data_IF_613763060549
#
_entry.id   IF_613763060549
#
_cell.length_a   1.000
_cell.length_b   1.000
_cell.length_c   1.000
_cell.angle_alpha   90.00
_cell.angle_beta   90.00
_cell.angle_gamma   90.00
#
_symmetry.space_group_name_H-M   'P 1'
#
loop_
_entity.id
_entity.type
_entity.pdbx_description
1 polymer ?
#
# COMPACT_ATOMS: atom_id res chain seq x y z
N UNK A 1 21.85 11.85 -37.47
CA UNK A 1 22.59 11.69 -36.36
C UNK A 1 21.00 11.96 -35.15
N UNK A 2 20.43 10.71 -34.93
CA UNK A 2 18.94 11.28 -33.69
C UNK A 2 19.58 11.11 -32.25
N UNK A 3 19.83 12.60 -31.88
CA UNK A 3 19.95 12.42 -30.15
C UNK A 3 18.20 12.94 -30.43
N UNK A 4 17.96 11.69 -29.15
CA UNK A 4 16.68 11.69 -29.00
C UNK A 4 15.91 12.82 -27.82
N UNK A 5 15.60 13.58 -27.26
CA UNK A 5 15.90 14.20 -26.16
C UNK A 5 14.00 13.66 -25.84
N UNK A 6 14.19 12.84 -25.00
CA UNK A 6 13.10 12.36 -24.04
C UNK A 6 12.64 13.09 -22.75
N UNK A 7 11.62 13.31 -22.44
CA UNK A 7 11.44 13.73 -21.31
C UNK A 7 11.40 12.81 -19.72
N UNK A 8 11.80 12.00 -19.18
CA UNK A 8 12.44 11.44 -18.32
C UNK A 8 11.40 11.67 -16.99
N UNK A 9 10.82 9.88 -17.18
CA UNK A 9 9.65 10.03 -16.23
C UNK A 9 10.23 9.21 -15.05
N UNK A 10 9.75 8.93 -13.64
CA UNK A 10 10.22 8.04 -12.87
C UNK A 10 10.18 6.77 -13.15
N UNK A 11 10.99 5.72 -12.77
CA UNK A 11 11.84 4.69 -13.73
C UNK A 11 12.71 4.39 -14.75
N UNK A 12 12.82 5.69 -15.01
CA UNK A 12 13.98 5.54 -16.21
C UNK A 12 15.36 5.33 -15.81
N UNK A 13 16.42 4.83 -16.42
CA UNK A 13 17.56 4.37 -16.03
C UNK A 13 18.09 5.20 -14.99
N UNK A 14 17.99 7.06 -15.35
CA UNK A 14 18.25 8.34 -15.09
C UNK A 14 18.27 8.08 -13.02
N UNK A 15 19.13 8.40 -12.24
CA UNK A 15 18.88 8.35 -11.03
C UNK A 15 18.15 9.73 -10.47
N UNK A 16 16.54 9.34 -10.13
CA UNK A 16 15.91 10.96 -9.50
C UNK A 16 16.98 11.58 -8.37
N UNK A 17 16.96 12.48 -8.48
CA UNK A 17 17.56 13.29 -7.42
C UNK A 17 16.15 13.69 -6.60
N UNK A 18 15.19 13.29 -6.02
CA UNK A 18 14.07 14.32 -5.20
C UNK A 18 12.72 14.04 -5.92
N UNK A 19 11.71 14.36 -5.23
CA UNK A 19 10.20 14.32 -5.58
C UNK A 19 9.99 15.61 -7.22
N UNK A 20 9.68 14.99 -8.08
CA UNK A 20 8.83 15.70 -9.30
C UNK A 20 9.41 16.78 -10.12
N UNK A 21 10.54 16.61 -10.47
CA UNK A 21 11.36 17.13 -11.40
C UNK A 21 11.28 16.51 -12.77
N UNK A 22 10.97 16.98 -13.91
CA UNK A 22 10.73 16.03 -14.95
C UNK A 22 12.00 16.74 -15.64
N UNK A 23 12.96 16.15 -15.55
CA UNK A 23 14.44 16.41 -16.45
C UNK A 23 14.14 15.89 -17.55
N UNK A 24 15.51 16.54 -18.50
CA UNK A 24 15.48 16.33 -19.97
C UNK A 24 17.16 15.16 -19.98
N UNK A 25 17.14 14.55 -20.19
CA UNK A 25 18.36 14.41 -20.61
C UNK A 25 18.84 13.60 -22.49
N UNK A 26 19.69 13.84 -22.91
CA UNK A 26 20.27 12.98 -24.20
C UNK A 26 20.44 11.49 -23.83
N UNK A 27 19.79 10.64 -24.47
CA UNK A 27 19.71 9.38 -24.39
C UNK A 27 20.82 8.67 -25.82
N UNK A 28 21.34 7.65 -25.60
CA UNK A 28 21.57 6.77 -27.33
C UNK A 28 20.65 6.01 -27.44
N UNK A 29 20.48 6.09 -28.94
CA UNK A 29 19.38 4.85 -29.21
C UNK A 29 20.05 3.61 -29.30
N UNK A 30 18.86 3.02 -29.37
CA UNK A 30 18.91 1.19 -29.48
C UNK A 30 19.64 0.04 -30.37
N UNK A 31 19.81 1.27 -31.66
CA UNK A 31 20.80 0.33 -32.68
C UNK A 31 21.96 0.68 -32.47
N UNK A 32 23.09 -0.40 -32.83
CA UNK A 32 24.61 -0.13 -32.35
C UNK A 32 25.28 0.57 -33.79
N UNK A 33 25.56 1.82 -33.51
CA UNK A 33 26.20 2.27 -34.66
C UNK A 33 28.08 2.68 -34.65
N UNK A 34 28.52 2.90 -35.29
CA UNK A 34 29.96 2.73 -35.05
C UNK A 34 30.52 4.51 -33.93
N UNK A 35 29.67 4.69 -33.76
CA UNK A 35 29.97 6.19 -32.69
C UNK A 35 30.16 5.23 -31.16
N UNK A 36 29.40 4.50 -30.76
CA UNK A 36 29.62 3.61 -29.38
C UNK A 36 30.95 3.44 -29.32
N UNK A 37 31.50 4.10 -28.20
CA UNK A 37 32.57 3.93 -27.38
C UNK A 37 32.77 2.60 -26.66
N UNK A 38 31.80 1.95 -26.15
CA UNK A 38 31.92 0.61 -25.33
C UNK A 38 30.68 -0.10 -25.71
N UNK A 39 30.93 -1.41 -25.49
CA UNK A 39 29.47 -2.32 -26.16
C UNK A 39 29.51 -3.27 -24.74
N UNK A 40 28.60 -3.56 -23.92
CA UNK A 40 28.18 -4.84 -23.01
C UNK A 40 27.40 -5.88 -23.43
N UNK A 41 28.93 -6.60 -23.86
CA UNK A 41 28.06 -7.99 -24.01
C UNK A 41 27.69 -8.92 -22.71
N UNK A 42 26.75 -10.04 -22.84
CA UNK A 42 26.45 -10.83 -21.78
C UNK A 42 26.38 -12.31 -22.37
N UNK A 43 27.11 -13.07 -21.67
CA UNK A 43 27.33 -14.12 -21.85
C UNK A 43 26.59 -15.12 -21.74
N UNK A 44 25.65 -15.69 -21.84
CA UNK A 44 24.43 -16.73 -21.37
C UNK A 44 24.34 -17.90 -21.12
N UNK A 45 25.64 -18.58 -21.14
CA UNK A 45 25.74 -19.68 -20.75
C UNK A 45 27.28 -19.93 -20.14
N UNK A 46 27.19 -19.08 -18.78
CA UNK A 46 28.14 -19.73 -18.01
C UNK A 46 27.79 -20.06 -16.71
N UNK A 47 28.28 -21.09 -15.51
CA UNK A 47 27.37 -21.45 -14.68
C UNK A 47 28.37 -20.84 -13.30
N UNK A 48 27.82 -19.27 -13.39
CA UNK A 48 28.65 -18.67 -11.73
C UNK A 48 27.50 -18.66 -10.56
N UNK A 49 27.47 -18.97 -9.55
CA UNK A 49 26.91 -19.52 -8.57
C UNK A 49 26.71 -17.97 -8.49
N UNK A 50 24.98 -17.49 -7.60
CA UNK A 50 24.83 -16.55 -7.23
C UNK A 50 25.47 -16.61 -5.50
N UNK A 51 25.96 -15.05 -5.02
CA UNK A 51 26.92 -14.91 -4.01
C UNK A 51 25.31 -14.92 -2.38
N UNK A 52 24.17 -14.59 -2.78
CA UNK A 52 23.34 -13.87 -1.87
C UNK A 52 22.28 -15.25 -2.15
N UNK A 53 21.76 -15.86 -1.25
CA UNK A 53 20.06 -17.44 -0.92
C UNK A 53 18.99 -16.00 -1.37
N UNK A 54 18.27 -16.92 -1.24
CA UNK A 54 16.68 -16.14 -1.70
C UNK A 54 16.45 -16.09 0.42
N UNK A 55 15.64 -14.88 0.68
CA UNK A 55 15.74 -13.68 1.94
C UNK A 55 14.40 -14.21 2.28
N UNK A 56 13.26 -14.52 1.63
CA UNK A 56 12.11 -14.79 1.83
C UNK A 56 11.94 -16.56 1.95
N UNK A 57 10.79 -17.06 2.87
CA UNK A 57 10.72 -18.28 3.35
C UNK A 57 10.12 -19.01 2.14
N UNK A 58 9.13 -18.32 1.06
CA UNK A 58 8.34 -18.76 0.20
C UNK A 58 9.48 -18.83 -0.78
N UNK A 59 10.60 -18.37 -0.92
CA UNK A 59 11.75 -18.85 -2.12
C UNK A 59 12.53 -19.99 -1.69
N UNK A 60 12.47 -19.94 -0.45
CA UNK A 60 13.59 -21.09 0.08
C UNK A 60 12.72 -22.32 -0.07
N UNK A 61 14.23 -23.70 -0.23
CA UNK A 61 13.54 -24.79 -0.03
C UNK A 61 13.48 -25.52 1.39
N UNK A 62 14.28 -24.95 2.25
CA UNK A 62 14.03 -25.03 3.50
C UNK A 62 13.85 -24.08 4.68
N UNK A 63 12.80 -23.87 5.71
CA UNK A 63 12.41 -22.57 6.19
C UNK A 63 14.04 -22.45 7.28
N UNK A 64 14.32 -20.86 7.33
CA UNK A 64 15.17 -20.75 8.34
C UNK A 64 14.43 -19.94 9.15
N UNK A 65 14.74 -19.53 10.16
CA UNK A 65 13.98 -18.92 11.06
C UNK A 65 14.15 -17.12 10.83
N UNK A 66 15.67 -16.96 10.37
CA UNK A 66 15.84 -15.18 10.15
C UNK A 66 14.95 -14.85 8.88
N UNK A 67 14.08 -15.46 8.32
CA UNK A 67 13.68 -15.40 6.84
C UNK A 67 12.59 -14.17 7.00
N UNK A 68 12.23 -13.50 6.29
CA UNK A 68 11.38 -12.38 6.04
C UNK A 68 10.04 -12.92 6.80
N UNK A 69 9.24 -13.62 5.66
CA UNK A 69 7.84 -13.97 6.02
C UNK A 69 7.41 -15.62 6.67
N UNK A 70 8.07 -15.94 8.09
CA UNK A 70 8.33 -16.68 9.31
C UNK A 70 7.57 -16.08 9.54
N UNK A 71 6.05 -17.64 10.08
CA UNK A 71 5.38 -17.70 10.55
C UNK A 71 5.73 -17.77 11.99
N UNK A 72 5.79 -16.44 12.65
CA UNK A 72 6.16 -16.74 14.12
C UNK A 72 5.10 -16.55 15.45
N UNK A 73 5.02 -16.99 16.33
CA UNK A 73 4.13 -16.81 17.31
C UNK A 73 3.75 -15.25 17.91
N UNK A 74 4.76 -14.52 17.82
CA UNK A 74 4.53 -12.78 17.45
C UNK A 74 3.29 -12.46 16.74
N UNK A 75 3.46 -12.95 15.41
CA UNK A 75 2.77 -12.84 14.29
C UNK A 75 1.46 -12.85 14.40
N UNK A 76 0.92 -14.54 15.01
CA UNK A 76 0.13 -14.74 15.26
C UNK A 76 -0.66 -14.57 16.65
N UNK A 77 -0.07 -13.69 17.90
CA UNK A 77 -0.61 -13.36 18.72
C UNK A 77 -1.27 -11.73 17.98
N UNK A 78 -0.55 -11.10 17.12
CA UNK A 78 -0.91 -9.74 16.99
C UNK A 78 -1.78 -9.99 15.92
N UNK A 79 -2.24 -10.74 15.23
CA UNK A 79 -3.50 -11.04 14.20
C UNK A 79 -4.48 -11.49 15.00
N UNK A 80 -4.43 -11.85 16.39
CA UNK A 80 -5.42 -12.72 17.33
C UNK A 80 -6.00 -10.95 17.94
N UNK A 81 -5.17 -10.46 18.14
CA UNK A 81 -5.28 -9.25 19.00
C UNK A 81 -6.14 -8.05 17.67
N UNK A 82 -5.82 -7.83 16.79
CA UNK A 82 -6.02 -7.07 15.68
C UNK A 82 -7.56 -7.61 15.33
N UNK A 83 -7.83 -8.84 15.12
CA UNK A 83 -9.38 -9.42 15.32
C UNK A 83 -10.22 -9.61 16.60
N UNK A 84 -9.42 -9.68 17.67
CA UNK A 84 -10.47 -9.25 19.11
C UNK A 84 -10.81 -7.54 18.90
N UNK A 85 -9.93 -6.83 18.46
CA UNK A 85 -9.81 -5.15 18.65
C UNK A 85 -11.36 -5.02 17.53
N UNK A 86 -11.18 -5.49 16.73
CA UNK A 86 -11.77 -5.57 15.14
C UNK A 86 -13.65 -6.00 15.73
N UNK A 87 -13.53 -7.21 16.66
CA UNK A 87 -14.89 -7.84 17.43
C UNK A 87 -15.74 -6.21 18.15
N UNK A 88 -14.84 -6.36 18.93
CA UNK A 88 -14.97 -5.21 20.13
C UNK A 88 -15.31 -3.56 19.42
N UNK A 89 -15.26 -3.10 18.29
CA UNK A 89 -14.87 -1.97 17.92
C UNK A 89 -16.80 -2.23 17.43
N UNK A 90 -16.69 -2.79 16.10
CA UNK A 90 -18.20 -3.54 15.60
C UNK A 90 -19.17 -3.86 16.61
N UNK A 91 -19.07 -4.21 18.22
CA UNK A 91 -20.15 -4.27 19.29
C UNK A 91 -20.30 -3.04 19.57
N UNK A 92 -19.38 -2.02 19.82
CA UNK A 92 -19.36 -0.81 20.66
C UNK A 92 -20.26 0.10 19.79
N UNK A 93 -20.41 -0.12 18.34
CA UNK A 93 -20.82 0.64 17.12
C UNK A 93 -21.92 0.41 17.36
N UNK A 94 -22.40 -0.79 17.43
CA UNK A 94 -23.66 -1.28 17.11
C UNK A 94 -24.72 -0.75 18.37
N UNK A 95 -23.96 -0.85 19.77
CA UNK A 95 -24.79 -0.72 20.93
C UNK A 95 -25.06 0.55 20.95
N UNK A 96 -23.80 1.63 20.45
CA UNK A 96 -24.04 3.63 19.97
C UNK A 96 -24.83 3.65 19.11
N UNK A 97 -25.26 2.71 17.94
CA UNK A 97 -26.17 2.80 17.17
C UNK A 97 -27.90 2.82 17.62
N UNK A 98 -28.13 1.73 18.67
CA UNK A 98 -28.75 0.97 18.83
C UNK A 98 -29.73 2.74 19.85
N UNK A 99 -28.45 2.62 20.79
CA UNK A 99 -28.80 3.88 21.98
C UNK A 99 -29.25 5.22 21.47
N UNK A 100 -28.37 5.55 20.36
CA UNK A 100 -28.92 6.69 19.24
C UNK A 100 -30.07 6.65 18.82
N UNK A 101 -30.52 5.39 18.21
CA UNK A 101 -32.24 5.36 17.62
C UNK A 101 -33.00 5.64 18.75
N UNK A 102 -32.80 4.96 19.42
CA UNK A 102 -34.02 4.65 20.60
C UNK A 102 -34.23 6.83 21.01
N UNK A 103 -32.89 7.48 21.53
CA UNK A 103 -32.95 9.07 21.78
C UNK A 103 -33.52 9.90 20.49
N UNK A 104 -33.60 9.56 19.51
CA UNK A 104 -33.97 10.00 17.82
C UNK A 104 -35.82 9.72 18.65
N UNK A 105 -36.15 8.84 18.78
CA UNK A 105 -37.89 8.16 19.20
C UNK A 105 -38.14 9.27 20.38
N UNK A 106 -37.45 9.27 21.09
CA UNK A 106 -37.49 9.92 22.28
C UNK A 106 -38.11 11.65 22.32
N UNK A 107 -37.03 11.92 21.38
CA UNK A 107 -36.77 13.54 21.00
C UNK A 107 -38.06 13.39 19.83
N UNK A 108 -38.18 12.66 19.08
CA UNK A 108 -39.30 13.30 17.93
C UNK A 108 -40.58 13.38 18.94
N UNK A 109 -40.82 12.20 19.69
CA UNK A 109 -42.18 12.44 20.58
C UNK A 109 -42.42 13.35 21.65
N UNK A 110 -41.45 13.72 22.09
CA UNK A 110 -41.37 15.25 22.82
C UNK A 110 -41.42 16.26 22.02
N UNK A 111 -40.97 16.64 20.65
CA UNK A 111 -41.27 17.56 19.98
C UNK A 111 -42.57 17.22 19.45
N UNK A 112 -43.34 16.13 19.35
CA UNK A 112 -44.71 16.34 18.69
C UNK A 112 -45.57 16.65 19.28
N UNK A 113 -45.48 15.92 20.80
CA UNK A 113 -46.17 16.85 22.04
C UNK A 113 -46.32 18.03 22.39
N UNK A 114 -44.94 19.06 22.05
CA UNK A 114 -44.80 20.24 22.02
C UNK A 114 -45.49 20.74 20.89
N UNK A 115 -45.47 20.21 19.96
CA UNK A 115 -46.55 20.92 18.39
C UNK A 115 -47.67 20.67 19.29
N UNK A 116 -48.38 19.85 19.98
CA UNK A 116 -50.11 19.51 20.36
C UNK A 116 -50.43 20.66 21.66
N UNK A 117 -49.28 20.84 22.73
CA UNK A 117 -49.51 21.68 23.14
C UNK A 117 -49.79 23.38 22.69
N UNK A 118 -48.94 23.75 21.97
CA UNK A 118 -49.19 24.98 21.18
C UNK A 118 -50.37 25.42 20.40
N UNK A 119 -50.94 24.05 19.91
CA UNK A 119 -51.86 23.97 19.21
C UNK A 119 -53.36 24.40 20.03
N UNK A 120 -53.40 23.26 21.04
CA UNK A 120 -54.67 23.69 22.10
C UNK A 120 -54.21 24.61 22.77
N UNK A 121 -53.35 25.42 22.92
CA UNK A 121 -53.81 26.66 23.89
C UNK A 121 -53.44 27.74 23.09
N UNK A 122 -53.86 27.72 21.51
CA UNK A 122 -53.99 28.67 20.74
C UNK A 122 -55.47 28.50 20.15
#
# INVERSE_FOLDING_TARGET
MAECTYCLVRGSLVIDQGELERGSTTCLGCIVDDNLSVLNLVIVKNIVPHWLGPKRASKMKQSALDSIDFVTPCVLQHKHQCNALKKQCAKKNKEEAAEYANLVVKKMKEAKEKCKEKITKS
#
